data_IF_104519514569
#
_entry.id   IF_104519514569
#
_cell.length_a   1.000
_cell.length_b   1.000
_cell.length_c   1.000
_cell.angle_alpha   90.00
_cell.angle_beta   90.00
_cell.angle_gamma   90.00
#
_symmetry.space_group_name_H-M   'P 1'
#
loop_
_entity.id
_entity.type
_entity.pdbx_description
1 polymer ?
#
# COMPACT_ATOMS: atom_id res chain seq x y z
N UNK A 1 -36.90 -3.43 13.31
CA UNK A 1 -36.97 -5.25 13.46
C UNK A 1 -37.97 -6.00 14.51
N UNK A 2 -38.74 -6.25 13.36
CA UNK A 2 -39.50 -7.40 14.69
C UNK A 2 -38.77 -8.60 14.85
N UNK A 3 -39.62 -9.03 16.20
CA UNK A 3 -38.80 -10.45 16.65
C UNK A 3 -39.19 -11.74 16.25
N UNK A 4 -40.14 -11.45 15.40
CA UNK A 4 -40.60 -12.81 14.08
C UNK A 4 -39.05 -12.90 13.38
N UNK A 5 -39.01 -11.83 12.80
CA UNK A 5 -38.03 -11.42 11.51
C UNK A 5 -36.49 -11.85 12.25
N UNK A 6 -36.41 -11.78 13.57
CA UNK A 6 -35.15 -11.66 14.46
C UNK A 6 -34.90 -13.99 14.16
N UNK A 7 -36.09 -14.05 14.79
CA UNK A 7 -35.98 -15.62 14.81
C UNK A 7 -35.41 -16.02 13.67
N UNK A 8 -36.02 -15.84 12.51
CA UNK A 8 -35.73 -16.18 11.41
C UNK A 8 -34.43 -15.95 11.05
N UNK A 9 -33.84 -15.01 11.08
CA UNK A 9 -32.54 -14.96 10.35
C UNK A 9 -31.46 -15.31 11.65
N UNK A 10 -31.86 -15.68 13.00
CA UNK A 10 -30.53 -16.01 13.32
C UNK A 10 -30.56 -17.82 13.31
N UNK A 11 -31.04 -18.67 12.24
CA UNK A 11 -31.30 -19.54 12.03
C UNK A 11 -30.71 -20.13 10.54
N UNK A 12 -30.23 -18.55 9.78
CA UNK A 12 -29.43 -18.53 8.41
C UNK A 12 -28.24 -18.60 8.71
N UNK A 13 -27.30 -19.33 8.65
CA UNK A 13 -25.95 -19.46 9.40
C UNK A 13 -24.88 -18.61 8.48
N UNK A 14 -25.87 -17.16 8.00
CA UNK A 14 -24.55 -16.18 6.98
C UNK A 14 -24.51 -15.00 7.79
N UNK A 15 -24.10 -15.12 9.01
CA UNK A 15 -23.85 -14.02 10.16
C UNK A 15 -22.51 -13.55 9.22
N UNK A 16 -22.34 -12.47 8.54
CA UNK A 16 -21.93 -11.31 8.64
C UNK A 16 -22.62 -10.56 9.61
N UNK A 17 -21.75 -10.17 10.90
CA UNK A 17 -22.45 -9.51 11.70
C UNK A 17 -22.93 -8.17 10.86
N UNK A 18 -23.98 -8.38 11.82
CA UNK A 18 -25.23 -7.03 11.29
C UNK A 18 -25.66 -6.65 12.29
N UNK A 19 -25.02 -5.05 12.29
CA UNK A 19 -24.81 -4.58 13.82
C UNK A 19 -26.66 -4.05 14.61
N UNK A 20 -27.73 -3.95 12.99
CA UNK A 20 -28.69 -3.80 13.86
C UNK A 20 -29.60 -5.41 14.84
N UNK A 21 -28.94 -6.68 14.22
CA UNK A 21 -29.25 -7.68 14.69
C UNK A 21 -29.14 -7.92 16.08
N UNK A 22 -27.37 -7.82 16.11
CA UNK A 22 -26.77 -7.45 17.55
C UNK A 22 -27.59 -6.47 18.64
N UNK A 23 -27.52 -5.52 18.35
CA UNK A 23 -28.12 -4.50 19.16
C UNK A 23 -29.98 -5.26 19.69
N UNK A 24 -30.42 -5.58 18.88
CA UNK A 24 -32.06 -6.27 18.92
C UNK A 24 -31.99 -7.00 19.79
N UNK A 25 -31.00 -7.86 19.68
CA UNK A 25 -30.69 -9.23 20.61
C UNK A 25 -30.11 -9.11 22.05
N UNK A 26 -29.51 -7.59 22.05
CA UNK A 26 -29.17 -7.22 23.30
C UNK A 26 -30.50 -6.57 24.58
N UNK A 27 -31.17 -5.92 23.05
CA UNK A 27 -31.98 -4.86 23.85
C UNK A 27 -33.17 -5.76 24.21
N UNK A 28 -33.55 -7.15 23.26
CA UNK A 28 -34.95 -7.81 23.64
C UNK A 28 -34.50 -9.34 24.38
N UNK A 29 -35.14 -9.40 25.79
CA UNK A 29 -34.76 -10.43 26.57
C UNK A 29 -35.46 -11.84 25.63
N UNK A 30 -36.61 -12.10 24.75
CA UNK A 30 -36.60 -13.12 24.51
C UNK A 30 -35.80 -13.89 23.19
N UNK A 31 -35.35 -12.41 22.40
CA UNK A 31 -34.40 -12.43 21.47
C UNK A 31 -33.22 -13.22 22.37
N UNK A 32 -32.57 -12.95 23.00
CA UNK A 32 -31.38 -12.75 23.81
C UNK A 32 -31.32 -14.55 24.26
N UNK A 33 -32.61 -14.99 25.14
CA UNK A 33 -32.79 -16.15 25.48
C UNK A 33 -32.95 -17.53 24.23
N UNK A 34 -33.51 -17.24 23.26
CA UNK A 34 -33.92 -17.83 21.93
C UNK A 34 -31.92 -17.97 21.19
N UNK A 35 -31.70 -16.80 20.70
CA UNK A 35 -30.21 -16.94 20.67
C UNK A 35 -29.03 -17.70 21.43
N UNK A 36 -29.38 -17.64 22.76
CA UNK A 36 -28.84 -18.49 23.91
C UNK A 36 -29.14 -20.40 23.90
N UNK A 37 -30.45 -20.35 23.32
CA UNK A 37 -30.94 -21.95 22.79
C UNK A 37 -30.12 -22.21 21.86
N UNK A 38 -30.26 -21.88 20.91
CA UNK A 38 -29.15 -21.98 19.41
C UNK A 38 -28.01 -22.66 19.96
N UNK A 39 -27.02 -21.21 20.14
CA UNK A 39 -25.88 -21.84 20.72
C UNK A 39 -25.48 -22.71 21.07
N UNK A 40 -26.69 -23.07 22.52
CA UNK A 40 -26.27 -24.38 23.10
C UNK A 40 -26.65 -25.44 22.27
N UNK A 41 -27.65 -25.64 21.60
CA UNK A 41 -27.97 -26.55 20.48
C UNK A 41 -26.64 -27.11 19.31
N UNK A 42 -26.25 -25.53 19.15
CA UNK A 42 -25.05 -25.76 18.53
C UNK A 42 -23.63 -26.19 18.54
N UNK A 43 -23.55 -25.80 20.22
CA UNK A 43 -22.59 -26.31 21.11
C UNK A 43 -22.66 -27.88 21.21
N UNK A 44 -23.98 -28.26 21.37
CA UNK A 44 -24.25 -30.14 21.61
C UNK A 44 -23.97 -30.32 20.41
N UNK A 45 -24.72 -30.15 19.28
CA UNK A 45 -24.72 -30.58 18.00
C UNK A 45 -23.41 -30.72 17.14
N UNK A 46 -22.56 -29.97 17.53
CA UNK A 46 -20.92 -29.91 17.19
C UNK A 46 -20.21 -30.67 17.94
N UNK A 47 -19.95 -31.19 19.10
CA UNK A 47 -19.91 -31.96 19.68
C UNK A 47 -20.25 -33.78 19.58
N UNK A 48 -21.47 -33.43 18.74
CA UNK A 48 -21.83 -34.87 18.38
C UNK A 48 -21.91 -35.49 17.08
N UNK A 49 -21.51 -34.27 16.23
CA UNK A 49 -20.96 -34.31 14.76
C UNK A 49 -19.68 -34.26 14.38
N UNK A 50 -18.73 -34.68 15.25
CA UNK A 50 -17.49 -34.67 15.31
C UNK A 50 -16.86 -36.06 14.92
N UNK A 51 -17.51 -36.66 13.84
CA UNK A 51 -17.28 -37.81 13.36
C UNK A 51 -15.84 -37.22 12.42
N UNK A 52 -14.70 -38.72 12.78
CA UNK A 52 -13.16 -38.20 12.19
C UNK A 52 -13.27 -38.52 10.67
N UNK A 53 -13.07 -37.44 10.03
CA UNK A 53 -13.53 -37.73 8.65
C UNK A 53 -12.78 -38.31 8.04
N UNK A 54 -12.98 -39.42 6.74
CA UNK A 54 -12.38 -40.75 6.50
C UNK A 54 -11.18 -40.28 6.38
N UNK A 55 -10.47 -41.27 6.36
CA UNK A 55 -8.96 -41.26 6.01
C UNK A 55 -8.49 -40.23 4.67
N UNK A 56 -9.25 -40.75 3.15
CA UNK A 56 -9.26 -40.20 1.91
C UNK A 56 -9.09 -38.68 1.95
N UNK A 57 -10.77 -38.70 2.73
CA UNK A 57 -10.56 -36.67 2.96
C UNK A 57 -9.45 -35.99 3.54
N UNK A 58 -9.04 -36.66 4.65
CA UNK A 58 -7.77 -35.89 4.83
C UNK A 58 -6.51 -36.10 4.52
N UNK A 59 -6.42 -36.86 3.93
CA UNK A 59 -5.51 -37.13 2.49
C UNK A 59 -5.67 -35.81 1.61
N UNK A 60 -6.83 -35.48 1.13
CA UNK A 60 -7.14 -34.79 -0.04
C UNK A 60 -6.70 -33.47 0.50
N UNK A 61 -7.05 -33.27 1.93
CA UNK A 61 -7.00 -31.75 2.82
C UNK A 61 -5.94 -31.21 3.07
N UNK A 62 -4.87 -32.26 3.15
CA UNK A 62 -3.20 -32.06 3.50
C UNK A 62 -3.01 -32.08 1.75
N UNK A 63 -3.29 -32.60 1.06
CA UNK A 63 -2.48 -32.09 -0.43
C UNK A 63 -3.34 -30.38 -0.53
N UNK A 64 -4.25 -30.08 -0.50
CA UNK A 64 -4.63 -28.68 -0.64
C UNK A 64 -4.27 -27.63 -0.15
N UNK A 65 -3.88 -28.19 1.71
CA UNK A 65 -3.32 -27.41 2.21
C UNK A 65 -1.72 -27.09 2.02
N UNK A 66 -1.37 -27.83 1.51
CA UNK A 66 0.07 -28.00 0.56
C UNK A 66 -0.13 -26.77 -0.27
N UNK A 67 -0.70 -27.57 -0.90
CA UNK A 67 -0.59 -26.62 -2.27
C UNK A 67 -1.31 -24.82 -1.94
N UNK A 68 -1.93 -24.80 -1.10
CA UNK A 68 -2.62 -23.31 -0.91
C UNK A 68 -1.06 -22.75 0.08
N UNK A 69 -0.76 -23.37 1.06
CA UNK A 69 0.55 -22.75 1.82
C UNK A 69 1.75 -23.11 0.93
N UNK A 70 1.78 -22.96 -0.58
CA UNK A 70 2.69 -22.33 -1.48
C UNK A 70 2.33 -21.01 -1.90
N UNK A 71 3.50 -19.88 -1.11
CA UNK A 71 3.44 -18.40 -1.72
C UNK A 71 3.01 -18.66 -3.35
N UNK A 72 1.82 -18.00 -3.65
CA UNK A 72 1.79 -17.77 -4.99
C UNK A 72 3.22 -16.91 -5.40
N UNK A 73 3.66 -17.47 -6.66
CA UNK A 73 4.99 -16.84 -7.05
C UNK A 73 4.31 -15.40 -7.69
N UNK A 74 3.73 -14.46 -6.84
CA UNK A 74 3.05 -13.56 -7.46
C UNK A 74 4.27 -12.21 -7.91
N UNK A 75 4.82 -11.89 -8.82
CA UNK A 75 5.81 -10.91 -8.87
C UNK A 75 5.39 -9.96 -7.87
N UNK A 76 6.69 -9.33 -7.27
CA UNK A 76 6.26 -8.62 -6.10
C UNK A 76 5.63 -7.05 -6.72
N UNK A 77 5.61 -6.82 -7.82
CA UNK A 77 5.48 -5.51 -8.28
C UNK A 77 3.87 -5.55 -8.55
N UNK A 78 3.23 -6.41 -8.82
CA UNK A 78 1.74 -6.75 -9.15
C UNK A 78 0.87 -6.81 -7.43
N UNK A 79 2.35 -6.63 -6.30
CA UNK A 79 1.63 -6.15 -5.15
C UNK A 79 1.30 -4.62 -4.56
N UNK A 80 2.25 -4.36 -5.38
CA UNK A 80 2.49 -2.74 -5.39
C UNK A 80 0.90 -2.11 -6.44
N UNK A 81 0.77 -2.68 -7.29
CA UNK A 81 -0.92 -2.17 -8.16
C UNK A 81 -1.87 -2.33 -7.59
N UNK A 82 -2.36 -3.42 -6.20
CA UNK A 82 -3.46 -3.94 -5.73
C UNK A 82 -3.32 -3.30 -4.42
N UNK A 83 -2.40 -1.91 -4.32
CA UNK A 83 -2.47 -1.07 -2.87
C UNK A 83 -3.44 -0.16 -3.99
N UNK A 84 -4.70 -0.65 -3.37
CA UNK A 84 -5.87 0.59 -3.67
C UNK A 84 -5.12 1.98 -3.07
N UNK A 85 -4.67 2.92 -3.59
CA UNK A 85 -4.16 4.28 -2.51
C UNK A 85 -5.11 5.12 -2.39
N UNK A 86 -6.30 5.13 -2.96
CA UNK A 86 -7.98 5.63 -3.08
C UNK A 86 -8.55 4.68 -0.95
N UNK A 87 -8.28 3.35 -1.48
CA UNK A 87 -8.89 3.27 0.51
C UNK A 87 -7.74 3.04 1.33
N UNK A 88 -6.59 3.09 1.07
CA UNK A 88 -5.49 3.79 2.14
C UNK A 88 -5.62 5.06 2.53
N UNK A 89 -5.39 6.07 1.81
CA UNK A 89 -6.33 7.28 1.68
C UNK A 89 -7.15 7.72 2.52
N UNK A 90 -8.47 7.20 2.41
CA UNK A 90 -9.69 7.17 3.00
C UNK A 90 -9.31 6.37 4.26
N UNK A 91 -8.64 5.48 4.75
CA UNK A 91 -8.49 4.81 6.25
C UNK A 91 -7.70 6.17 7.26
N UNK A 92 -6.89 7.07 6.69
CA UNK A 92 -6.41 7.70 7.58
C UNK A 92 -5.85 9.17 7.10
N UNK A 93 -7.17 9.68 7.21
CA UNK A 93 -7.25 10.87 6.35
C UNK A 93 -6.10 12.16 7.62
N UNK A 94 -5.41 12.09 8.80
CA UNK A 94 -5.07 12.67 9.29
C UNK A 94 -3.51 12.39 9.22
N UNK A 95 -2.96 11.41 8.82
CA UNK A 95 -1.68 11.16 7.79
C UNK A 95 -1.71 11.44 6.31
N UNK A 96 -2.82 11.84 5.71
CA UNK A 96 -2.45 12.20 4.70
C UNK A 96 -1.99 13.78 4.52
N UNK A 97 -2.68 14.59 5.58
CA UNK A 97 -2.44 15.82 5.47
C UNK A 97 -0.73 16.19 5.83
N UNK A 98 -0.24 15.41 6.80
CA UNK A 98 1.05 15.54 6.97
C UNK A 98 2.10 14.46 5.99
N UNK A 99 1.69 14.07 5.52
CA UNK A 99 2.50 13.54 4.26
C UNK A 99 2.53 14.31 3.29
N UNK A 100 1.08 15.13 3.22
CA UNK A 100 1.10 15.66 1.66
C UNK A 100 2.13 17.27 2.08
N UNK A 101 1.93 17.72 3.67
CA UNK A 101 3.01 19.12 3.98
C UNK A 101 4.34 18.52 3.56
N UNK A 102 4.65 17.21 4.02
CA UNK A 102 6.20 16.80 3.50
C UNK A 102 6.73 16.68 2.37
N UNK A 103 5.33 16.39 1.66
CA UNK A 103 6.09 16.48 0.38
C UNK A 103 6.27 17.65 -0.51
N UNK A 104 5.56 18.25 -0.19
CA UNK A 104 5.17 19.82 -0.19
C UNK A 104 6.43 20.82 -0.08
N UNK A 105 7.06 20.43 1.43
CA UNK A 105 8.24 20.97 1.80
C UNK A 105 9.48 20.46 1.25
N UNK A 106 9.26 18.55 0.92
CA UNK A 106 10.69 17.99 0.24
C UNK A 106 10.30 18.70 -1.52
N UNK A 107 9.59 18.96 -2.01
CA UNK A 107 9.35 19.27 -3.15
C UNK A 107 9.85 21.14 -3.55
N UNK A 108 9.79 21.81 -2.13
CA UNK A 108 9.98 22.73 -2.45
C UNK A 108 11.53 23.18 -2.02
N UNK A 109 11.71 21.97 -0.91
CA UNK A 109 13.39 22.12 -0.94
C UNK A 109 14.15 22.19 -1.89
N UNK A 110 13.93 20.68 -2.90
CA UNK A 110 14.38 20.61 -3.73
C UNK A 110 14.66 21.51 -5.00
N UNK A 111 13.90 22.42 -5.05
CA UNK A 111 13.29 23.32 -6.14
C UNK A 111 14.69 24.47 -5.28
N UNK A 112 14.70 24.60 -4.22
CA UNK A 112 15.74 25.67 -3.33
C UNK A 112 17.26 25.35 -3.62
N UNK A 113 17.21 24.20 -3.62
CA UNK A 113 18.56 23.73 -3.95
C UNK A 113 18.71 23.68 -5.57
N UNK A 114 18.14 23.38 -6.50
CA UNK A 114 18.03 23.61 -7.69
C UNK A 114 18.55 25.17 -7.89
N UNK A 115 17.20 26.14 -7.49
CA UNK A 115 18.21 27.43 -7.47
C UNK A 115 19.53 27.85 -6.91
N UNK A 116 19.39 27.24 -5.89
CA UNK A 116 21.62 27.90 -5.25
C UNK A 116 22.28 27.00 -6.40
N UNK A 117 22.24 26.11 -7.36
CA UNK A 117 23.07 25.25 -7.57
C UNK A 117 23.31 26.41 -9.56
N UNK A 118 21.54 26.90 -9.67
CA UNK A 118 22.14 27.81 -10.61
C UNK A 118 22.25 28.52 -10.32
N UNK A 119 22.45 29.62 -9.09
CA UNK A 119 22.89 30.77 -8.85
C UNK A 119 24.42 30.77 -8.58
N UNK A 120 24.86 30.03 -8.48
CA UNK A 120 26.19 29.55 -8.42
C UNK A 120 26.94 29.54 -9.88
N UNK A 121 27.62 30.11 -10.78
CA UNK A 121 28.23 30.30 -11.80
C UNK A 121 28.38 29.21 -11.64
N UNK A 122 28.20 28.33 -12.64
CA UNK A 122 28.71 27.05 -12.89
C UNK A 122 30.18 27.19 -13.86
N UNK A 123 31.33 27.18 -12.64
CA UNK A 123 33.02 26.98 -13.06
C UNK A 123 32.34 25.66 -13.45
N UNK A 124 32.30 24.87 -14.87
CA UNK A 124 32.08 23.72 -15.62
C UNK A 124 33.87 23.15 -15.68
N UNK A 125 34.11 23.09 -14.39
CA UNK A 125 35.08 22.03 -14.33
C UNK A 125 34.12 20.72 -14.99
N UNK A 126 34.62 20.07 -16.19
CA UNK A 126 34.21 18.90 -16.80
C UNK A 126 33.78 17.81 -15.38
N UNK A 127 32.28 17.78 -15.60
CA UNK A 127 31.51 17.23 -14.56
C UNK A 127 32.04 15.56 -14.38
N UNK A 128 33.05 15.24 -15.31
CA UNK A 128 33.35 13.41 -15.11
C UNK A 128 34.60 13.93 -14.17
N UNK A 129 35.52 15.21 -14.66
CA UNK A 129 36.60 15.28 -13.44
C UNK A 129 36.14 15.61 -11.52
N UNK A 130 35.13 16.65 -11.70
CA UNK A 130 34.72 16.45 -10.77
C UNK A 130 34.29 15.27 -9.65
N UNK A 131 33.08 14.41 -10.80
CA UNK A 131 32.87 13.37 -10.23
C UNK A 131 33.96 12.32 -9.63
N UNK A 132 35.52 12.35 -10.82
CA UNK A 132 36.76 11.81 -10.46
C UNK A 132 36.97 11.95 -9.07
N UNK A 133 36.90 13.48 -8.70
CA UNK A 133 37.65 13.76 -7.99
C UNK A 133 37.07 13.40 -6.39
N UNK A 134 35.82 13.83 -6.31
CA UNK A 134 34.87 13.06 -5.02
C UNK A 134 35.40 11.87 -5.25
N UNK A 135 35.38 11.14 -6.13
CA UNK A 135 35.63 9.29 -6.02
C UNK A 135 36.80 9.03 -5.61
N UNK A 136 37.78 10.05 -5.94
CA UNK A 136 39.16 9.70 -5.00
C UNK A 136 39.49 10.15 -4.03
N UNK A 137 38.59 11.15 -3.17
CA UNK A 137 38.67 11.85 -2.38
C UNK A 137 38.26 10.58 -1.11
N UNK A 138 39.28 10.84 -0.05
CA UNK A 138 38.99 9.96 1.31
C UNK A 138 37.16 10.32 1.75
N UNK A 139 36.90 11.26 1.26
CA UNK A 139 35.63 11.80 1.67
C UNK A 139 34.70 10.79 1.33
N UNK A 140 34.74 9.95 0.20
CA UNK A 140 33.79 9.17 0.45
C UNK A 140 33.53 7.74 1.07
N UNK A 141 34.81 7.97 2.31
CA UNK A 141 34.62 6.53 3.48
C UNK A 141 33.31 7.47 4.11
N UNK A 142 33.39 8.97 4.63
CA UNK A 142 32.33 9.17 5.49
C UNK A 142 30.50 9.43 4.99
N UNK A 143 30.64 9.30 3.90
CA UNK A 143 29.16 9.41 3.04
C UNK A 143 28.69 7.89 3.52
N UNK A 144 29.36 7.10 3.54
CA UNK A 144 28.88 5.67 4.15
C UNK A 144 28.16 5.50 5.77
N UNK A 145 28.91 6.85 6.56
CA UNK A 145 28.43 6.92 8.03
C UNK A 145 27.20 7.16 7.81
N UNK A 146 26.42 8.09 6.53
CA UNK A 146 25.88 9.28 6.65
C UNK A 146 24.10 8.06 6.31
N UNK A 147 23.93 7.24 6.48
CA UNK A 147 22.93 6.20 5.71
C UNK A 147 22.15 6.60 5.22
N UNK A 148 22.83 7.50 4.25
CA UNK A 148 21.66 8.50 2.71
C UNK A 148 21.72 6.93 1.97
N UNK A 149 20.69 6.45 1.87
CA UNK A 149 20.24 5.28 1.28
C UNK A 149 20.27 5.82 -0.23
N UNK A 150 21.66 4.65 -0.59
CA UNK A 150 22.33 4.60 -1.85
C UNK A 150 21.73 4.86 -3.31
N UNK A 151 20.47 3.54 -2.81
CA UNK A 151 19.67 3.00 -3.27
C UNK A 151 18.26 3.99 -3.46
N UNK A 152 17.55 4.35 -2.68
CA UNK A 152 17.07 5.94 -2.45
C UNK A 152 17.51 7.10 -3.62
N UNK A 153 18.72 7.45 -3.29
CA UNK A 153 19.52 8.52 -4.02
C UNK A 153 19.83 8.22 -5.34
N UNK A 154 20.17 7.03 -5.59
CA UNK A 154 19.54 6.42 -7.38
C UNK A 154 18.12 6.72 -7.70
N UNK A 155 17.44 6.23 -6.88
CA UNK A 155 16.19 6.33 -7.79
C UNK A 155 15.96 8.17 -7.60
N UNK A 156 15.96 8.58 -6.74
CA UNK A 156 15.66 9.91 -7.26
C UNK A 156 16.10 11.04 -8.16
N UNK A 157 17.52 10.15 -8.34
CA UNK A 157 18.25 11.32 -9.34
C UNK A 157 17.11 10.38 -10.94
N UNK A 158 17.04 9.43 -10.89
CA UNK A 158 16.09 8.86 -12.11
C UNK A 158 14.70 9.66 -12.07
N UNK A 159 14.05 9.85 -11.16
CA UNK A 159 13.04 10.57 -11.32
C UNK A 159 13.54 11.80 -11.59
N UNK A 160 14.95 12.92 -11.08
CA UNK A 160 15.02 13.90 -11.53
C UNK A 160 15.58 14.33 -12.95
N UNK A 161 16.43 13.01 -13.82
CA UNK A 161 16.37 12.72 -14.76
C UNK A 161 15.35 12.62 -15.70
N UNK A 162 14.23 12.32 -15.52
CA UNK A 162 12.77 12.27 -16.13
C UNK A 162 12.11 13.30 -16.20
N UNK A 163 12.02 13.79 -14.64
CA UNK A 163 11.42 15.18 -14.92
C UNK A 163 11.99 16.23 -15.50
N UNK A 164 13.33 16.17 -15.11
CA UNK A 164 14.44 17.11 -16.53
C UNK A 164 14.28 16.85 -18.01
N UNK A 165 14.08 15.65 -18.74
CA UNK A 165 13.88 15.12 -19.65
C UNK A 165 12.50 15.91 -20.36
N UNK A 166 11.56 15.67 -19.16
CA UNK A 166 10.16 16.17 -19.68
C UNK A 166 9.71 18.00 -19.54
N UNK A 167 10.64 18.35 -18.76
CA UNK A 167 10.60 19.87 -18.64
C UNK A 167 10.61 20.73 -19.82
N UNK A 168 10.48 21.76 -19.85
CA UNK A 168 10.31 22.80 -21.11
C UNK A 168 11.54 22.76 -21.67
N UNK A 169 12.50 22.78 -20.95
CA UNK A 169 14.15 23.06 -20.78
C UNK A 169 14.92 21.90 -21.19
N UNK A 170 13.94 20.51 -20.99
CA UNK A 170 14.25 19.50 -21.47
C UNK A 170 14.59 18.84 -22.97
N UNK A 171 15.17 18.14 -22.91
CA UNK A 171 15.15 17.42 -24.34
C UNK A 171 13.99 16.87 -25.43
N UNK A 172 13.31 16.76 -24.50
CA UNK A 172 10.92 16.62 -25.19
C UNK A 172 10.85 17.72 -25.12
N UNK A 173 10.88 18.68 -23.74
CA UNK A 173 10.02 19.63 -24.34
C UNK A 173 10.36 20.89 -25.29
N UNK A 174 11.55 20.72 -25.20
CA UNK A 174 12.18 21.60 -26.35
C UNK A 174 12.42 21.11 -27.92
N UNK A 175 12.07 19.91 -28.18
CA UNK A 175 11.06 19.01 -29.24
C UNK A 175 9.80 19.69 -29.53
N UNK A 176 9.29 19.05 -28.87
CA UNK A 176 7.82 19.94 -28.06
C UNK A 176 7.53 21.46 -28.95
N UNK A 177 7.92 22.45 -28.51
CA UNK A 177 7.97 23.69 -27.99
C UNK A 177 8.34 24.11 -29.52
N UNK A 178 9.74 23.46 -30.18
CA UNK A 178 9.90 23.81 -31.90
C UNK A 178 9.39 22.98 -32.93
N UNK A 179 8.15 21.94 -32.49
CA UNK A 179 7.03 21.89 -33.31
C UNK A 179 5.79 22.45 -33.31
N UNK A 180 5.90 23.53 -32.50
CA UNK A 180 4.46 24.22 -32.42
C UNK A 180 4.02 24.51 -34.16
N UNK A 181 3.40 23.95 -34.74
CA UNK A 181 2.31 23.96 -35.80
C UNK A 181 1.52 25.46 -35.27
N UNK A 182 1.91 26.19 -36.55
CA UNK A 182 1.77 27.13 -36.68
C UNK A 182 0.05 27.09 -36.91
N UNK A 183 -0.37 27.05 -36.02
CA UNK A 183 -2.16 26.91 -36.65
C UNK A 183 -3.08 28.14 -37.20
N UNK A 184 -3.39 28.48 -38.39
CA UNK A 184 -3.57 29.59 -38.97
C UNK A 184 -4.62 30.06 -38.36
#
# INVERSE_FOLDING_TARGET
>A
MQCADVAERLLVDDLRSDPELDQHVADCPRCTHTARKIAHLDAVLGSALVVAPPIELQQRLAQLAVGAARPPSVPWWSRLGQLNLADLLAQRPQMVAAQGIAAVLLALSSWQIFGLLSALHPVVGDVGYAMELVAASPAVVYLGGLQIDLQGLGLWSVVGVFGWLLSEDGLIGRRIASSGLRLP
#
